data_IF_094852486997
#
_entry.id   IF_094852486997
#
_cell.length_a   1.000
_cell.length_b   1.000
_cell.length_c   1.000
_cell.angle_alpha   90.00
_cell.angle_beta   90.00
_cell.angle_gamma   90.00
#
_symmetry.space_group_name_H-M   'P 1'
#
loop_
_entity.id
_entity.type
_entity.pdbx_description
1 polymer ?
#
# COMPACT_ATOMS: atom_id res chain seq x y z
N UNK A 1 -16.58 -1.90 -13.78
CA UNK A 1 -15.76 -0.98 -13.68
C UNK A 1 -14.29 -1.41 -14.14
N UNK A 2 -13.22 -1.10 -14.68
CA UNK A 2 -12.34 -1.58 -14.67
C UNK A 2 -11.74 -0.35 -13.69
N UNK A 3 -10.84 -0.97 -12.56
CA UNK A 3 -10.25 -0.14 -11.71
C UNK A 3 -9.08 0.36 -12.80
N UNK A 4 -8.43 -0.84 -13.67
CA UNK A 4 -7.03 -0.30 -14.66
C UNK A 4 -7.95 0.62 -15.63
N UNK A 5 -8.42 1.59 -15.80
CA UNK A 5 -8.75 2.74 -16.38
C UNK A 5 -8.15 3.84 -15.68
N UNK A 6 -7.76 3.89 -14.12
CA UNK A 6 -7.49 4.60 -13.65
C UNK A 6 -5.71 4.72 -13.57
N UNK A 7 -5.28 3.27 -13.62
CA UNK A 7 -3.75 3.74 -13.21
C UNK A 7 -2.69 2.96 -14.54
N UNK A 8 -1.92 3.59 -14.65
CA UNK A 8 -0.83 3.29 -15.95
C UNK A 8 -0.46 1.60 -15.64
N UNK A 9 0.03 1.14 -16.84
CA UNK A 9 0.50 -0.40 -16.43
C UNK A 9 1.64 -0.93 -15.72
N UNK A 10 2.68 0.19 -15.34
CA UNK A 10 3.65 0.85 -14.51
C UNK A 10 3.12 0.40 -13.04
N UNK A 11 1.82 1.41 -12.76
CA UNK A 11 1.37 1.39 -11.38
C UNK A 11 0.86 0.26 -10.98
N UNK A 12 -0.12 -0.68 -11.76
CA UNK A 12 -0.62 -1.74 -11.87
C UNK A 12 0.37 -2.58 -11.73
N UNK A 13 1.16 -2.37 -12.02
CA UNK A 13 2.37 -3.98 -12.04
C UNK A 13 3.00 -3.58 -10.37
N UNK A 14 3.38 -2.40 -9.95
CA UNK A 14 4.01 -2.22 -8.63
C UNK A 14 3.31 -2.29 -7.36
N UNK A 15 1.47 -2.41 -8.32
CA UNK A 15 0.46 -2.84 -6.64
C UNK A 15 0.87 -4.05 -6.64
N UNK A 16 0.76 -5.14 -7.98
CA UNK A 16 0.52 -6.34 -8.06
C UNK A 16 1.48 -7.06 -7.38
N UNK A 17 2.83 -6.14 -7.71
CA UNK A 17 4.12 -7.05 -7.20
C UNK A 17 4.15 -6.72 -5.85
N UNK A 18 3.67 -5.75 -4.80
CA UNK A 18 3.40 -5.43 -3.66
C UNK A 18 2.41 -6.75 -2.74
N UNK A 19 1.57 -6.63 -3.18
CA UNK A 19 0.57 -7.71 -2.84
C UNK A 19 1.07 -9.19 -2.83
N UNK A 20 1.92 -9.38 -4.24
CA UNK A 20 2.40 -10.96 -4.22
C UNK A 20 3.57 -10.75 -2.94
N UNK A 21 4.44 -10.20 -2.78
CA UNK A 21 5.43 -10.49 -2.10
C UNK A 21 5.55 -10.32 -0.19
N UNK A 22 4.13 -9.57 -0.28
CA UNK A 22 3.28 -9.43 1.28
C UNK A 22 2.99 -10.95 1.33
N UNK A 23 1.84 -11.72 0.43
CA UNK A 23 1.48 -12.25 0.54
C UNK A 23 2.23 -13.62 1.20
N UNK A 24 3.67 -13.79 -0.07
CA UNK A 24 4.59 -14.61 0.49
C UNK A 24 5.04 -14.63 1.81
N UNK A 25 5.05 -12.90 2.41
CA UNK A 25 5.53 -13.27 3.67
C UNK A 25 4.44 -13.28 4.51
N UNK A 26 3.60 -13.86 4.61
CA UNK A 26 2.35 -14.47 5.53
C UNK A 26 1.70 -13.10 6.30
N UNK A 27 0.27 -13.53 6.06
CA UNK A 27 -0.81 -13.09 7.29
C UNK A 27 -0.73 -11.78 7.51
N UNK A 28 -0.06 -10.60 6.77
CA UNK A 28 -0.10 -9.08 7.00
C UNK A 28 -1.90 -9.13 6.27
N UNK A 29 -2.18 -7.89 7.02
CA UNK A 29 -3.38 -7.28 6.55
C UNK A 29 -3.51 -6.68 5.56
N UNK A 30 -4.10 -6.41 4.15
CA UNK A 30 -4.54 -5.12 3.08
C UNK A 30 -5.71 -4.72 3.60
N UNK A 31 -5.50 -3.21 3.12
CA UNK A 31 -6.49 -2.27 3.24
C UNK A 31 -5.98 -1.52 1.95
N UNK A 32 -7.59 -1.53 1.78
CA UNK A 32 -7.41 -0.65 0.43
C UNK A 32 -8.33 0.83 0.33
N UNK A 33 -7.92 2.00 0.55
CA UNK A 33 -8.62 3.17 0.30
C UNK A 33 -8.64 3.91 -1.00
N UNK A 34 -9.84 3.66 -1.78
CA UNK A 34 -9.66 4.86 -3.16
C UNK A 34 -10.70 5.93 -2.80
N UNK A 35 -10.07 6.98 -3.08
CA UNK A 35 -11.01 8.47 -2.89
C UNK A 35 -9.84 9.22 -3.02
N UNK A 36 -10.75 10.49 -3.00
CA UNK A 36 -9.76 12.05 -2.89
C UNK A 36 -9.18 11.80 -1.51
N UNK A 37 -7.80 12.48 -1.76
CA UNK A 37 -7.19 13.30 -0.86
C UNK A 37 -7.13 14.34 -0.18
N UNK A 38 -7.13 14.77 1.20
CA UNK A 38 -7.38 15.91 2.12
C UNK A 38 -6.03 16.36 2.65
N UNK A 39 -5.42 17.22 1.60
CA UNK A 39 -4.01 17.72 2.07
C UNK A 39 -2.91 17.22 1.45
N UNK A 40 -1.63 16.60 2.27
CA UNK A 40 -0.38 16.46 1.84
C UNK A 40 -1.15 14.39 1.64
N UNK A 41 -0.58 13.73 1.01
CA UNK A 41 -1.03 12.08 0.86
C UNK A 41 -0.26 11.42 1.93
N UNK A 42 0.62 11.73 1.94
CA UNK A 42 1.72 10.61 3.12
C UNK A 42 1.34 11.01 4.69
N UNK A 43 1.11 12.75 5.11
CA UNK A 43 0.13 12.08 6.30
C UNK A 43 -0.79 12.17 6.33
N UNK A 44 -2.07 11.78 5.23
CA UNK A 44 -2.76 11.89 5.71
C UNK A 44 -3.29 10.12 5.23
N UNK A 45 -2.75 8.72 4.42
CA UNK A 45 -2.61 7.88 4.64
C UNK A 45 -2.00 7.36 5.52
N UNK A 46 -1.00 7.80 6.62
CA UNK A 46 -0.49 7.37 7.69
C UNK A 46 -1.48 7.39 8.73
N UNK A 47 -2.56 8.84 8.98
CA UNK A 47 -3.47 8.47 9.75
C UNK A 47 -4.74 7.93 9.45
N UNK A 48 -4.91 7.36 7.94
CA UNK A 48 -5.95 6.06 7.89
C UNK A 48 -5.39 4.70 8.15
N UNK A 49 -4.01 4.66 8.04
CA UNK A 49 -3.45 3.68 8.12
C UNK A 49 -3.12 3.33 9.90
N UNK A 50 -3.41 4.63 10.92
CA UNK A 50 -3.20 4.38 12.07
C UNK A 50 -4.53 3.96 12.85
N UNK A 51 -5.96 3.96 11.73
CA UNK A 51 -7.00 3.54 12.34
C UNK A 51 -7.19 2.00 12.20
N UNK A 52 -6.44 1.49 11.45
CA UNK A 52 -6.81 0.17 11.38
C UNK A 52 -6.22 -0.78 12.38
N UNK A 53 -7.13 -1.86 12.73
CA UNK A 53 -7.13 -2.92 13.71
C UNK A 53 -6.49 -3.07 14.25
N UNK A 54 -5.36 -3.56 13.35
CA UNK A 54 -4.00 -3.93 13.69
C UNK A 54 -2.67 -3.36 12.32
N UNK A 55 -2.48 -2.05 12.97
CA UNK A 55 -1.92 -1.55 12.24
C UNK A 55 -0.05 -1.77 11.66
N UNK A 56 0.22 -2.19 13.07
CA UNK A 56 1.72 -3.07 12.81
C UNK A 56 1.74 -3.89 12.00
N UNK A 57 0.74 -4.97 11.75
CA UNK A 57 1.04 -5.73 10.35
C UNK A 57 0.08 -5.51 9.64
N UNK A 58 -0.50 -4.39 9.16
CA UNK A 58 -1.39 -3.98 8.31
C UNK A 58 -0.35 -3.25 6.88
N UNK A 59 -1.33 -3.42 5.58
CA UNK A 59 -0.70 -2.59 4.34
C UNK A 59 -1.66 -1.72 3.99
N UNK A 60 -1.65 -0.63 4.16
CA UNK A 60 -2.53 0.13 3.52
C UNK A 60 -2.41 1.05 1.91
N UNK A 61 -3.00 0.91 1.08
CA UNK A 61 -2.83 1.23 -0.11
C UNK A 61 -3.54 2.11 -0.44
N UNK A 62 -3.11 3.46 -0.51
CA UNK A 62 -4.11 4.63 -0.94
C UNK A 62 -4.16 4.85 -2.31
N UNK A 63 -5.50 5.39 -2.59
CA UNK A 63 -5.08 5.50 -4.29
C UNK A 63 -6.51 7.00 -4.44
N UNK A 64 -5.79 8.28 -4.74
CA UNK A 64 -6.73 8.98 -5.60
C UNK A 64 -6.34 9.50 -6.90
N UNK A 65 -7.16 8.58 -7.66
CA UNK A 65 -7.25 8.43 -9.33
C UNK A 65 -6.88 9.69 -9.37
N UNK A 66 -8.06 10.72 -9.46
CA UNK A 66 -8.27 12.15 -10.08
C UNK A 66 -6.97 12.70 -9.78
N UNK A 67 -6.23 12.87 -8.57
CA UNK A 67 -4.70 13.57 -9.12
C UNK A 67 -3.31 12.51 -9.02
N UNK A 68 -4.02 11.51 -9.60
CA UNK A 68 -3.06 10.27 -9.76
C UNK A 68 -2.12 9.88 -8.48
N UNK A 69 -2.36 10.16 -7.28
CA UNK A 69 -1.91 9.85 -5.92
C UNK A 69 -1.83 8.25 -5.31
N UNK A 70 -0.76 7.61 -5.47
CA UNK A 70 -0.24 6.36 -4.70
C UNK A 70 0.14 6.24 -3.81
N UNK A 71 -0.61 5.93 -2.66
CA UNK A 71 0.91 6.00 -1.32
C UNK A 71 0.38 4.45 -0.56
N UNK A 72 1.28 4.03 -0.05
CA UNK A 72 1.44 2.80 0.46
C UNK A 72 2.52 2.88 1.41
N UNK A 73 1.43 2.64 2.82
CA UNK A 73 1.66 2.83 4.02
C UNK A 73 1.82 1.32 4.79
N UNK A 74 3.14 0.96 5.39
CA UNK A 74 3.37 -0.22 6.00
C UNK A 74 3.41 -0.16 7.26
N UNK A 75 2.81 -1.21 8.04
CA UNK A 75 3.20 -1.15 9.68
C UNK A 75 4.60 -1.88 9.88
N UNK A 76 4.50 -1.48 11.17
CA UNK A 76 6.52 -1.53 11.65
C UNK A 76 6.71 -2.85 11.39
N UNK A 77 6.00 -4.42 12.07
CA UNK A 77 6.30 -5.43 11.09
C UNK A 77 6.49 -5.78 10.24
N UNK A 78 5.75 -5.10 9.15
CA UNK A 78 5.43 -5.54 7.68
C UNK A 78 6.67 -5.11 6.84
N UNK A 79 6.86 -3.80 7.65
CA UNK A 79 8.65 -3.61 7.08
C UNK A 79 9.56 -4.08 7.39
N UNK A 80 9.80 -4.79 8.67
CA UNK A 80 10.71 -5.45 9.12
C UNK A 80 10.84 -6.88 7.86
N UNK A 81 10.17 -7.20 7.72
CA UNK A 81 10.13 -8.10 6.43
C UNK A 81 10.27 -7.89 5.26
N UNK A 82 9.62 -6.85 4.75
CA UNK A 82 9.95 -6.02 3.03
C UNK A 82 11.38 -5.82 3.06
N UNK A 83 12.21 -5.33 4.38
CA UNK A 83 13.23 -4.49 4.29
C UNK A 83 14.09 -6.16 4.00
N UNK A 84 13.82 -7.37 4.98
CA UNK A 84 14.87 -8.07 5.00
C UNK A 84 14.53 -9.20 3.25
N UNK A 85 13.66 -8.95 2.85
CA UNK A 85 13.49 -9.67 1.31
C UNK A 85 14.04 -8.93 0.02
N UNK A 86 14.00 -7.56 0.30
CA UNK A 86 14.61 -6.70 -0.51
C UNK A 86 15.95 -6.71 -0.09
N UNK A 87 16.64 -6.97 1.18
CA UNK A 87 18.33 -7.21 1.31
C UNK A 87 18.26 -8.53 0.24
N UNK A 88 17.70 -9.25 0.37
CA UNK A 88 17.22 -10.97 -0.34
C UNK A 88 17.56 -11.00 -2.06
N UNK A 89 16.49 -9.90 -2.42
CA UNK A 89 16.65 -9.98 -3.86
C UNK A 89 17.52 -9.10 -4.52
N UNK A 90 18.24 -7.60 -3.92
CA UNK A 90 19.07 -7.02 -4.06
C UNK A 90 20.47 -7.47 -3.90
#
# INVERSE_FOLDING_TARGET
MASGDFFSNAERLAIDTTIRKSEQLCRFEFSVFVGPVEGEPRPFATRLHNTLVAPTKSILILVDPAERILEIVTGAAVRRRVTDARSTMW
#
